data_IF_858833551905
#
_entry.id   IF_858833551905
#
_cell.length_a   1.000
_cell.length_b   1.000
_cell.length_c   1.000
_cell.angle_alpha   90.00
_cell.angle_beta   90.00
_cell.angle_gamma   90.00
#
_symmetry.space_group_name_H-M   'P 1'
#
loop_
_entity.id
_entity.type
_entity.pdbx_description
1 polymer ?
#
# COMPACT_ATOMS: atom_id res chain seq x y z
N UNK A 1 14.83 -11.25 2.27
CA UNK A 1 15.39 -11.74 3.56
C UNK A 1 16.24 -12.92 3.99
N UNK A 2 15.71 -14.10 3.20
CA UNK A 2 16.41 -15.37 3.52
C UNK A 2 18.08 -15.14 3.25
N UNK A 3 18.93 -14.39 3.22
CA UNK A 3 20.13 -14.22 3.00
C UNK A 3 20.06 -13.44 4.72
N UNK A 4 19.51 -13.21 5.47
CA UNK A 4 19.70 -12.62 6.88
C UNK A 4 19.58 -13.83 8.31
N UNK A 5 18.82 -15.07 7.70
CA UNK A 5 18.48 -15.76 8.38
C UNK A 5 20.10 -16.89 8.51
N UNK A 6 20.79 -17.33 7.58
CA UNK A 6 21.83 -17.55 7.08
C UNK A 6 23.17 -17.25 7.76
N UNK A 7 22.94 -15.72 7.34
CA UNK A 7 24.22 -14.99 8.32
C UNK A 7 24.53 -15.01 9.37
N UNK A 8 23.22 -15.36 10.04
CA UNK A 8 23.28 -15.42 11.78
C UNK A 8 23.92 -16.62 12.33
N UNK A 9 23.63 -17.51 11.50
CA UNK A 9 23.86 -19.01 12.10
C UNK A 9 25.31 -19.40 11.79
N UNK A 10 26.20 -17.92 10.79
CA UNK A 10 27.45 -18.42 10.75
C UNK A 10 28.60 -17.57 11.67
N UNK A 11 27.97 -16.20 12.17
CA UNK A 11 28.75 -15.34 13.34
C UNK A 11 28.24 -16.02 14.63
N UNK A 12 27.56 -16.73 14.85
CA UNK A 12 27.00 -17.31 16.14
C UNK A 12 28.48 -18.00 16.27
N UNK A 13 28.87 -19.15 15.09
CA UNK A 13 30.40 -19.81 14.99
C UNK A 13 31.34 -19.30 14.89
N UNK A 14 31.82 -17.94 14.76
CA UNK A 14 33.01 -17.82 13.82
C UNK A 14 33.87 -16.96 15.08
N UNK A 15 33.27 -16.35 16.25
CA UNK A 15 34.12 -15.48 17.41
C UNK A 15 34.57 -16.23 18.55
N UNK A 16 33.54 -17.77 18.62
CA UNK A 16 34.05 -18.57 19.46
C UNK A 16 35.73 -18.69 19.19
N UNK A 17 36.80 -18.74 18.65
CA UNK A 17 37.73 -18.85 18.12
C UNK A 17 39.37 -17.62 18.47
N UNK A 18 38.42 -16.52 19.36
CA UNK A 18 39.25 -15.66 19.73
C UNK A 18 38.91 -14.84 21.13
N UNK A 19 38.71 -16.04 21.82
CA UNK A 19 38.29 -15.54 23.53
C UNK A 19 39.68 -16.56 24.15
N UNK A 20 40.01 -15.43 25.22
CA UNK A 20 41.28 -15.89 25.88
C UNK A 20 40.74 -17.28 26.86
N UNK A 21 41.43 -18.69 26.96
CA UNK A 21 41.34 -19.21 27.21
C UNK A 21 40.84 -19.64 28.86
N UNK A 22 39.64 -20.14 29.11
CA UNK A 22 39.85 -21.02 30.55
C UNK A 22 40.06 -22.33 30.28
N UNK A 23 40.57 -23.18 31.55
CA UNK A 23 40.75 -24.09 31.48
C UNK A 23 39.91 -25.10 31.03
N UNK A 24 39.89 -26.36 30.64
CA UNK A 24 39.06 -27.83 30.88
C UNK A 24 38.31 -28.43 31.60
N UNK A 25 38.20 -27.61 33.10
CA UNK A 25 37.34 -27.66 34.10
C UNK A 25 36.37 -26.98 34.57
N UNK A 26 36.06 -25.65 34.07
CA UNK A 26 34.89 -24.62 33.88
C UNK A 26 34.58 -24.43 32.65
N UNK A 27 33.50 -24.52 31.74
CA UNK A 27 33.45 -24.34 30.65
C UNK A 27 31.77 -23.14 30.59
N UNK A 28 31.91 -22.56 31.68
CA UNK A 28 30.82 -21.72 32.00
C UNK A 28 31.03 -20.53 32.04
N UNK A 29 30.62 -19.53 30.41
CA UNK A 29 30.63 -18.36 30.07
C UNK A 29 29.80 -17.77 31.28
N UNK A 30 29.62 -17.25 32.04
CA UNK A 30 29.27 -16.55 33.17
C UNK A 30 27.63 -15.66 32.46
N UNK A 31 26.89 -16.56 33.11
CA UNK A 31 25.53 -15.65 32.67
C UNK A 31 25.42 -14.33 32.75
N UNK A 32 26.26 -13.85 33.77
CA UNK A 32 26.72 -12.21 33.95
C UNK A 32 26.74 -11.77 32.18
N UNK A 33 28.04 -12.07 31.54
CA UNK A 33 28.63 -12.02 30.35
C UNK A 33 27.78 -11.86 29.66
N UNK A 34 27.15 -13.06 29.18
CA UNK A 34 26.23 -13.34 28.29
C UNK A 34 24.56 -12.07 28.36
N UNK A 35 24.26 -11.64 29.63
CA UNK A 35 23.47 -10.80 29.83
C UNK A 35 24.12 -9.39 29.56
N UNK A 36 24.99 -8.96 29.82
CA UNK A 36 25.68 -7.63 29.74
C UNK A 36 26.17 -7.35 28.57
N UNK A 37 27.76 -7.96 28.68
CA UNK A 37 28.51 -7.81 27.69
C UNK A 37 28.15 -8.15 26.41
N UNK A 38 27.79 -9.85 26.27
CA UNK A 38 27.11 -10.35 24.65
C UNK A 38 25.72 -9.31 24.65
N UNK A 39 24.56 -9.20 25.25
CA UNK A 39 23.51 -8.55 25.26
C UNK A 39 23.66 -7.41 24.50
N UNK A 40 25.18 -6.39 25.19
CA UNK A 40 25.05 -5.15 24.97
C UNK A 40 25.31 -4.82 23.65
N UNK A 41 26.47 -5.49 23.29
CA UNK A 41 27.77 -5.63 22.02
C UNK A 41 26.95 -6.62 20.93
N UNK A 42 25.62 -7.26 20.91
CA UNK A 42 24.61 -7.48 20.03
C UNK A 42 23.71 -6.76 19.85
N UNK A 43 22.95 -6.05 20.83
CA UNK A 43 22.20 -5.16 20.82
C UNK A 43 22.58 -4.08 19.93
N UNK A 44 23.46 -3.23 20.17
CA UNK A 44 24.79 -2.13 19.51
C UNK A 44 24.99 -2.21 17.96
N UNK A 45 25.18 -3.62 17.89
CA UNK A 45 25.53 -4.28 16.07
C UNK A 45 24.17 -4.19 15.45
N UNK A 46 22.98 -4.90 16.30
CA UNK A 46 21.65 -5.05 15.36
C UNK A 46 21.46 -3.30 15.62
N UNK A 47 21.20 -2.63 16.59
CA UNK A 47 20.79 -0.84 16.09
C UNK A 47 21.89 -0.29 15.65
N UNK A 48 23.68 -0.47 15.11
CA UNK A 48 24.07 0.11 13.96
C UNK A 48 23.76 -0.49 12.45
N UNK A 49 23.35 -1.83 12.61
CA UNK A 49 23.01 -2.58 11.20
C UNK A 49 21.35 -1.87 10.98
N UNK A 50 20.66 -1.74 11.70
CA UNK A 50 19.63 -1.12 11.63
C UNK A 50 19.62 0.61 10.84
N UNK A 51 20.61 1.13 11.49
CA UNK A 51 20.86 2.51 11.09
C UNK A 51 21.53 2.45 9.98
N UNK A 52 22.37 1.68 9.67
CA UNK A 52 22.82 1.18 7.98
C UNK A 52 22.17 0.89 7.32
N UNK A 53 21.29 -0.01 7.36
CA UNK A 53 19.61 0.00 6.32
C UNK A 53 18.90 0.84 6.17
N UNK A 54 18.75 1.88 7.31
CA UNK A 54 18.18 2.53 6.88
C UNK A 54 18.47 4.13 5.95
N UNK A 55 19.98 4.38 6.47
CA UNK A 55 20.72 4.96 5.48
C UNK A 55 21.00 4.43 4.01
N UNK A 56 20.87 3.30 3.83
CA UNK A 56 20.92 2.39 2.38
C UNK A 56 20.07 2.74 2.11
N UNK A 57 18.58 2.66 2.32
CA UNK A 57 17.14 2.55 2.26
C UNK A 57 17.07 4.32 1.53
N UNK A 58 17.02 5.46 3.10
CA UNK A 58 17.02 6.48 2.16
C UNK A 58 17.86 7.10 0.69
N UNK A 59 19.39 6.42 0.67
CA UNK A 59 20.16 7.20 -0.32
C UNK A 59 19.64 6.74 -1.34
N UNK A 60 18.96 5.14 -1.40
CA UNK A 60 18.50 4.52 -2.71
C UNK A 60 16.94 5.36 -3.01
N UNK A 61 15.99 5.53 -2.01
CA UNK A 61 14.93 6.49 -1.90
C UNK A 61 15.15 7.94 -2.97
N UNK A 62 16.64 8.02 -2.07
CA UNK A 62 17.16 9.94 -2.98
C UNK A 62 17.46 9.58 -3.90
N UNK A 63 17.99 8.61 -4.79
CA UNK A 63 18.73 8.48 -5.81
C UNK A 63 17.49 8.41 -7.30
N UNK A 64 16.61 7.60 -6.47
CA UNK A 64 15.29 7.10 -7.49
C UNK A 64 14.90 8.69 -7.71
N UNK A 65 14.77 9.60 -6.42
CA UNK A 65 14.02 10.49 -6.83
C UNK A 65 14.37 11.26 -7.45
N UNK A 66 15.88 11.68 -7.77
CA UNK A 66 16.31 12.20 -8.03
C UNK A 66 16.97 12.36 -9.47
N UNK A 67 16.89 11.24 -10.21
CA UNK A 67 16.72 10.27 -11.85
C UNK A 67 15.60 10.79 -12.04
N UNK A 68 13.53 10.25 -11.16
CA UNK A 68 12.93 10.85 -11.87
C UNK A 68 12.78 11.99 -12.13
N UNK A 69 13.39 13.40 -11.10
CA UNK A 69 13.59 14.72 -11.36
C UNK A 69 14.28 15.02 -12.94
N UNK A 70 15.50 14.42 -13.22
CA UNK A 70 16.46 14.79 -13.69
C UNK A 70 15.76 14.05 -15.56
N UNK A 71 14.55 12.83 -15.33
CA UNK A 71 14.33 12.51 -16.20
C UNK A 71 12.61 13.27 -16.72
N UNK A 72 12.41 13.98 -15.76
CA UNK A 72 11.34 14.90 -15.93
C UNK A 72 11.95 16.30 -16.51
N UNK A 73 13.12 16.70 -15.91
CA UNK A 73 13.67 18.08 -16.62
C UNK A 73 13.88 17.82 -18.05
N UNK A 74 14.57 16.79 -18.11
CA UNK A 74 15.05 16.98 -19.71
C UNK A 74 14.09 16.30 -20.68
N UNK A 75 13.08 16.03 -20.39
CA UNK A 75 11.66 16.27 -21.73
C UNK A 75 10.63 16.95 -21.18
N UNK A 76 10.82 17.82 -20.64
CA UNK A 76 9.82 18.74 -20.27
C UNK A 76 9.04 19.21 -21.64
N UNK A 77 7.74 19.29 -21.95
CA UNK A 77 6.41 19.45 -23.10
C UNK A 77 7.19 19.22 -23.78
N UNK A 78 7.78 17.78 -23.96
CA UNK A 78 7.75 16.80 -25.33
C UNK A 78 6.84 16.48 -25.57
N UNK A 79 5.40 16.13 -24.60
CA UNK A 79 4.55 15.93 -25.22
C UNK A 79 3.73 16.87 -25.21
N UNK A 80 2.51 16.46 -26.17
CA UNK A 80 1.19 17.74 -25.76
C UNK A 80 -0.42 16.85 -26.06
N UNK A 81 -1.21 17.39 -25.01
CA UNK A 81 -2.20 17.21 -24.37
C UNK A 81 -3.44 18.55 -25.63
N UNK A 82 -3.89 18.56 -26.33
CA UNK A 82 -5.04 19.54 -27.03
C UNK A 82 -6.06 19.91 -26.08
N UNK A 83 -6.80 18.71 -25.56
CA UNK A 83 -7.82 18.47 -24.82
C UNK A 83 -7.44 17.95 -23.34
N UNK A 84 -8.19 18.23 -22.24
CA UNK A 84 -7.92 17.70 -20.86
C UNK A 84 -7.62 16.25 -20.92
N UNK A 85 -6.82 15.79 -20.78
CA UNK A 85 -6.73 14.54 -20.65
C UNK A 85 -6.10 13.90 -19.40
N UNK A 86 -6.56 12.94 -18.79
CA UNK A 86 -6.51 12.65 -17.35
C UNK A 86 -5.87 11.17 -17.49
N UNK A 87 -4.93 11.50 -16.32
CA UNK A 87 -3.85 10.58 -15.57
C UNK A 87 -3.88 10.15 -14.48
N UNK A 88 -4.05 8.76 -14.10
CA UNK A 88 -3.92 8.61 -12.45
C UNK A 88 -2.36 8.11 -12.49
N UNK A 89 -1.58 8.83 -11.38
CA UNK A 89 -0.14 9.00 -11.37
C UNK A 89 0.16 8.07 -10.10
N UNK A 90 1.55 7.41 -10.09
CA UNK A 90 1.46 6.82 -8.64
C UNK A 90 2.71 7.44 -7.87
N UNK A 91 2.48 7.27 -6.48
CA UNK A 91 3.61 8.19 -5.62
C UNK A 91 5.37 8.67 -5.82
N UNK A 92 5.60 9.88 -6.36
CA UNK A 92 6.62 10.05 -7.26
C UNK A 92 7.24 10.30 -8.12
N UNK A 93 5.56 9.92 -9.15
CA UNK A 93 5.31 10.24 -10.66
C UNK A 93 5.78 11.60 -10.88
N UNK A 94 6.05 12.29 -11.92
CA UNK A 94 6.13 13.37 -12.04
C UNK A 94 5.88 13.84 -13.51
N UNK A 95 4.90 14.81 -12.99
CA UNK A 95 4.05 15.57 -14.31
C UNK A 95 4.93 17.22 -14.49
N UNK A 96 5.45 17.13 -16.13
CA UNK A 96 6.46 18.38 -15.87
C UNK A 96 5.53 19.06 -17.04
N UNK A 97 6.00 20.30 -17.20
CA UNK A 97 5.70 21.13 -18.57
C UNK A 97 6.06 22.65 -18.37
N UNK A 98 5.75 23.00 -19.54
CA UNK A 98 6.04 24.80 -19.88
C UNK A 98 4.86 25.66 -19.66
N UNK A 99 5.16 27.04 -19.68
CA UNK A 99 4.36 27.96 -20.40
C UNK A 99 2.58 27.31 -21.23
N UNK A 100 2.00 27.68 -20.53
CA UNK A 100 0.55 27.38 -21.11
C UNK A 100 -0.02 26.12 -21.18
N UNK A 101 0.81 25.04 -19.98
CA UNK A 101 0.38 23.71 -19.18
C UNK A 101 -0.69 23.93 -18.27
N UNK A 102 -2.04 23.64 -18.19
CA UNK A 102 -3.21 23.68 -17.11
C UNK A 102 -3.08 21.99 -16.49
N UNK A 103 -2.97 21.90 -15.37
CA UNK A 103 -3.12 20.54 -14.34
C UNK A 103 -4.50 20.74 -13.34
N UNK A 104 -5.53 19.90 -13.47
CA UNK A 104 -6.28 20.18 -12.48
C UNK A 104 -5.90 19.18 -11.56
N UNK A 105 -5.74 18.92 -10.71
CA UNK A 105 -5.62 17.79 -9.45
C UNK A 105 -7.38 17.34 -8.74
N UNK A 106 -7.31 16.00 -9.28
CA UNK A 106 -8.84 15.78 -9.16
C UNK A 106 -8.96 14.72 -7.72
N UNK A 107 -8.06 14.10 -7.64
CA UNK A 107 -7.85 13.67 -5.83
C UNK A 107 -6.52 12.82 -5.75
N UNK A 108 -5.94 13.33 -4.45
CA UNK A 108 -4.44 12.77 -3.68
C UNK A 108 -3.36 14.20 -3.92
N UNK A 109 -2.68 14.00 -3.16
CA UNK A 109 -1.78 14.76 -3.16
C UNK A 109 -0.64 15.07 -3.95
N UNK A 110 -0.65 16.34 -4.91
CA UNK A 110 0.74 16.67 -5.17
C UNK A 110 1.23 17.84 -4.95
N UNK A 111 2.39 18.05 -5.31
CA UNK A 111 3.43 19.61 -4.83
C UNK A 111 3.57 20.12 -6.60
N UNK A 112 4.05 21.32 -6.26
CA UNK A 112 4.65 21.84 -7.47
C UNK A 112 5.68 22.39 -7.43
N UNK A 113 6.83 22.37 -8.48
CA UNK A 113 8.26 22.71 -7.83
C UNK A 113 8.67 23.78 -9.08
N UNK A 114 9.08 24.85 -9.07
CA UNK A 114 9.68 25.76 -10.43
C UNK A 114 10.87 26.37 -9.70
N UNK A 115 11.73 27.23 -10.26
CA UNK A 115 12.85 27.78 -10.04
C UNK A 115 12.95 29.53 -10.50
N UNK A 116 11.50 29.36 -11.67
CA UNK A 116 11.77 30.90 -12.02
C UNK A 116 10.12 31.12 -12.75
N UNK A 117 9.70 32.28 -12.46
CA UNK A 117 8.33 32.18 -13.48
C UNK A 117 7.45 32.01 -12.05
N UNK A 118 6.16 31.46 -12.21
CA UNK A 118 5.28 31.51 -11.70
C UNK A 118 4.04 30.55 -12.05
N UNK A 119 2.86 29.65 -11.25
CA UNK A 119 2.27 28.71 -11.32
C UNK A 119 1.21 29.55 -10.58
N UNK A 120 0.14 29.89 -11.70
CA UNK A 120 -1.26 30.45 -10.84
C UNK A 120 -2.24 29.52 -11.30
N UNK A 121 -2.76 29.42 -9.58
CA UNK A 121 -4.20 28.95 -9.45
C UNK A 121 -5.11 29.81 -9.95
N UNK A 122 -5.65 28.98 -10.40
CA UNK A 122 -6.58 30.00 -11.36
C UNK A 122 -8.32 29.95 -10.93
N UNK A 123 -8.61 29.13 -10.40
CA UNK A 123 -9.31 28.93 -9.56
C UNK A 123 -9.65 30.02 -8.24
N UNK A 124 -8.47 30.17 -7.59
CA UNK A 124 -8.64 31.20 -6.06
C UNK A 124 -8.01 32.64 -7.18
N UNK A 125 -7.33 32.82 -8.21
CA UNK A 125 -7.11 33.44 -8.91
C UNK A 125 -5.61 34.15 -7.98
N UNK A 126 -4.76 33.44 -7.83
CA UNK A 126 -3.64 33.57 -7.19
C UNK A 126 -2.76 32.86 -7.51
N UNK A 127 -1.24 33.66 -7.35
CA UNK A 127 0.11 32.68 -7.62
C UNK A 127 -0.01 31.90 -6.37
N UNK A 128 1.02 30.39 -6.54
CA UNK A 128 1.12 29.46 -6.01
C UNK A 128 2.80 29.87 -5.61
N UNK A 129 3.41 29.09 -4.26
CA UNK A 129 4.63 29.21 -3.80
C UNK A 129 5.11 27.93 -4.88
N UNK A 130 6.88 28.12 -5.03
CA UNK A 130 6.95 26.91 -5.59
C UNK A 130 7.27 25.83 -3.82
N UNK A 131 7.03 24.51 -3.95
CA UNK A 131 7.08 23.28 -2.88
C UNK A 131 5.96 23.47 -2.50
N UNK A 132 4.93 24.45 -3.19
CA UNK A 132 3.51 24.30 -2.45
C UNK A 132 2.36 22.89 -3.08
N UNK A 133 1.82 22.77 -2.07
CA UNK A 133 1.07 21.61 -1.52
C UNK A 133 0.03 22.25 -2.76
N UNK A 134 -0.89 21.21 -3.50
CA UNK A 134 -2.12 21.82 -4.60
C UNK A 134 -2.93 21.06 -3.48
N UNK A 135 -4.14 21.65 -3.89
CA UNK A 135 -5.57 22.07 -4.08
C UNK A 135 -6.29 20.66 -4.55
N UNK A 136 -7.16 19.89 -4.10
CA UNK A 136 -8.11 19.03 -5.01
C UNK A 136 -9.09 20.21 -5.51
N UNK A 137 -9.04 19.96 -7.17
CA UNK A 137 -10.15 20.31 -7.95
C UNK A 137 -10.34 21.77 -8.55
N UNK A 138 -8.61 22.19 -7.98
CA UNK A 138 -8.27 23.47 -8.22
C UNK A 138 -7.52 23.16 -10.05
N UNK A 139 -7.48 23.90 -10.43
CA UNK A 139 -6.87 24.33 -12.00
C UNK A 139 -5.70 25.08 -11.57
N UNK A 140 -4.42 24.89 -12.35
CA UNK A 140 -3.48 25.57 -12.10
C UNK A 140 -3.18 25.75 -13.54
N UNK A 141 -2.21 26.79 -13.80
CA UNK A 141 -1.70 27.21 -15.19
C UNK A 141 -0.12 27.82 -14.21
N UNK A 142 0.73 27.50 -15.47
CA UNK A 142 2.24 27.55 -15.76
C UNK A 142 2.04 28.75 -16.23
N UNK A 143 2.73 29.83 -16.33
CA UNK A 143 2.82 31.26 -16.43
C UNK A 143 3.89 30.92 -17.42
N UNK A 144 4.12 32.59 -17.84
CA UNK A 144 5.56 32.85 -18.81
C UNK A 144 6.65 32.72 -17.87
N UNK A 145 7.83 32.13 -18.96
CA UNK A 145 9.03 31.67 -18.65
C UNK A 145 8.92 30.70 -17.08
N UNK A 146 8.26 29.67 -17.42
CA UNK A 146 8.01 28.67 -16.05
C UNK A 146 8.31 27.51 -16.81
N UNK A 147 9.37 26.63 -15.99
CA UNK A 147 8.96 25.08 -15.85
C UNK A 147 8.09 24.65 -14.42
N UNK A 148 7.42 24.08 -14.74
CA UNK A 148 6.83 23.70 -13.64
C UNK A 148 7.09 21.85 -13.70
N UNK A 149 7.63 21.31 -12.09
CA UNK A 149 7.22 20.01 -12.03
C UNK A 149 6.01 19.67 -11.19
N UNK A 150 4.75 18.67 -11.11
CA UNK A 150 3.80 18.56 -10.30
C UNK A 150 4.27 17.21 -10.12
N UNK A 151 4.56 16.79 -8.73
CA UNK A 151 5.24 15.69 -8.46
C UNK A 151 4.22 15.03 -7.61
N UNK A 152 3.87 13.75 -7.39
CA UNK A 152 2.79 12.90 -6.42
C UNK A 152 3.42 12.89 -5.05
N UNK A 153 2.98 13.13 -3.78
CA UNK A 153 3.89 13.12 -2.96
C UNK A 153 2.56 12.03 -2.14
N UNK A 154 1.34 11.95 -2.23
CA UNK A 154 0.45 10.69 -1.75
C UNK A 154 0.74 9.35 -2.45
N UNK A 155 0.57 7.90 -2.15
CA UNK A 155 0.40 6.79 -2.99
C UNK A 155 -0.12 7.05 -4.38
N UNK A 156 -1.13 7.48 -4.30
CA UNK A 156 -1.67 8.06 -5.88
C UNK A 156 -1.68 9.02 -5.88
N UNK A 157 -2.21 9.97 -6.98
CA UNK A 157 -3.14 10.96 -7.46
C UNK A 157 -3.72 10.60 -8.91
N UNK A 158 -5.16 11.74 -9.03
CA UNK A 158 -5.74 11.61 -10.48
C UNK A 158 -5.47 13.08 -10.93
N UNK A 159 -4.64 13.57 -11.89
CA UNK A 159 -4.57 14.35 -13.23
C UNK A 159 -5.22 14.72 -13.93
N UNK A 160 -5.92 15.83 -14.25
CA UNK A 160 -6.42 15.92 -15.53
C UNK A 160 -5.26 17.58 -16.51
N UNK A 161 -4.77 17.05 -17.38
CA UNK A 161 -4.04 18.31 -17.93
C UNK A 161 -3.79 18.63 -19.50
N UNK A 162 -3.57 19.74 -19.52
CA UNK A 162 -3.88 20.27 -21.00
C UNK A 162 -2.49 21.33 -21.43
N UNK A 163 -2.04 20.82 -22.73
CA UNK A 163 -1.00 21.98 -23.33
C UNK A 163 0.13 20.93 -23.33
N UNK A 164 1.71 21.53 -23.21
CA UNK A 164 2.52 21.18 -23.46
C UNK A 164 3.07 19.96 -22.30
N UNK A 165 3.53 18.76 -22.14
CA UNK A 165 3.46 18.24 -20.98
C UNK A 165 4.89 17.01 -21.04
N UNK A 166 5.29 15.85 -19.57
CA UNK A 166 5.86 15.09 -20.05
C UNK A 166 5.76 14.28 -18.67
N UNK A 167 5.04 13.33 -18.38
CA UNK A 167 5.32 12.13 -17.18
C UNK A 167 6.51 11.24 -16.95
N UNK A 168 7.59 11.92 -16.03
CA UNK A 168 8.97 11.20 -15.94
C UNK A 168 8.01 9.62 -14.22
N UNK A 169 7.90 8.50 -14.70
CA UNK A 169 7.76 7.47 -13.80
C UNK A 169 8.26 7.57 -12.98
N UNK A 170 8.28 6.84 -11.38
CA UNK A 170 9.14 6.77 -10.40
C UNK A 170 9.08 5.23 -10.41
N UNK A 171 10.23 4.27 -9.47
CA UNK A 171 10.21 3.57 -9.36
C UNK A 171 9.02 2.81 -8.02
N UNK A 172 8.42 3.59 -8.18
CA UNK A 172 7.06 3.77 -5.92
C UNK A 172 6.24 2.23 -6.42
N UNK A 173 5.46 2.02 -5.49
CA UNK A 173 4.60 0.47 -5.73
C UNK A 173 3.36 1.49 -6.39
N UNK A 174 3.01 0.62 -7.23
CA UNK A 174 2.12 0.99 -8.28
C UNK A 174 0.73 0.18 -8.04
N UNK A 175 0.03 1.44 -6.90
CA UNK A 175 -1.29 0.86 -6.27
C UNK A 175 -2.14 0.70 -8.03
N UNK A 176 -2.01 1.82 -8.48
CA UNK A 176 -2.81 1.82 -9.36
C UNK A 176 -3.09 1.08 -10.51
N UNK A 177 -2.00 0.30 -10.82
CA UNK A 177 -1.91 -0.77 -11.71
C UNK A 177 -2.09 -2.39 -10.86
N UNK A 178 -2.32 -2.33 -9.73
CA UNK A 178 -2.43 -2.91 -8.97
C UNK A 178 -4.31 -3.01 -8.45
N UNK A 179 -4.77 -2.20 -8.47
CA UNK A 179 -6.38 -1.71 -8.67
C UNK A 179 -6.87 -1.96 -9.94
N UNK A 180 -6.53 -1.83 -11.34
CA UNK A 180 -6.40 -2.15 -12.49
C UNK A 180 -6.63 -4.04 -12.90
N UNK A 181 -5.19 -4.70 -12.22
CA UNK A 181 -5.07 -5.88 -12.13
C UNK A 181 -6.49 -6.77 -11.30
N UNK A 182 -6.82 -6.31 -9.99
CA UNK A 182 -8.07 -6.80 -9.35
C UNK A 182 -9.08 -6.27 -10.10
N UNK A 183 -9.43 -5.38 -11.08
CA UNK A 183 -10.58 -5.56 -11.69
C UNK A 183 -10.74 -6.24 -12.94
N UNK A 184 -9.96 -6.18 -13.42
CA UNK A 184 -9.79 -7.32 -14.73
C UNK A 184 -9.94 -8.83 -14.03
N UNK A 185 -9.58 -9.61 -12.96
CA UNK A 185 -10.06 -10.57 -12.81
C UNK A 185 -11.67 -10.29 -11.55
N UNK A 186 -12.23 -9.00 -11.71
CA UNK A 186 -13.69 -8.92 -11.20
C UNK A 186 -13.65 -8.51 -10.02
N UNK A 187 -12.56 -8.77 -8.97
CA UNK A 187 -12.11 -8.96 -7.75
C UNK A 187 -12.12 -7.38 -6.88
N UNK A 188 -11.99 -6.42 -8.08
CA UNK A 188 -12.40 -5.02 -7.22
C UNK A 188 -13.10 -3.87 -8.62
N UNK A 189 -14.37 -3.66 -8.09
CA UNK A 189 -15.02 -2.68 -8.90
C UNK A 189 -14.90 -1.17 -8.99
N UNK A 190 -14.06 -0.17 -7.84
CA UNK A 190 -14.03 0.78 -7.58
C UNK A 190 -15.11 1.49 -7.04
N UNK A 191 -16.03 2.18 -7.19
CA UNK A 191 -17.21 3.43 -7.32
C UNK A 191 -17.59 4.40 -8.02
N UNK A 192 -19.15 5.22 -7.94
CA UNK A 192 -19.71 5.51 -8.84
C UNK A 192 -18.77 6.82 -9.17
N UNK A 193 -17.19 7.17 -8.78
CA UNK A 193 -16.72 8.49 -9.35
C UNK A 193 -16.04 8.03 -10.85
N UNK A 194 -16.57 9.53 -11.46
CA UNK A 194 -16.28 9.39 -13.34
C UNK A 194 -14.80 9.96 -13.11
N UNK A 195 -13.84 10.06 -12.70
CA UNK A 195 -12.15 10.24 -12.77
C UNK A 195 -11.73 8.92 -12.35
N UNK A 196 -10.58 8.76 -12.69
CA UNK A 196 -9.68 7.89 -12.70
C UNK A 196 -9.97 6.16 -12.32
N UNK A 197 -11.07 6.17 -12.68
CA UNK A 197 -11.92 4.53 -13.33
C UNK A 197 -12.21 4.52 -11.92
N UNK A 198 -12.92 5.65 -10.80
CA UNK A 198 -13.70 5.14 -9.73
C UNK A 198 -12.99 4.43 -8.46
N UNK A 199 -11.29 4.41 -8.95
CA UNK A 199 -10.55 3.33 -7.79
C UNK A 199 -11.03 3.81 -6.62
N UNK A 200 -10.83 5.50 -6.63
CA UNK A 200 -10.23 6.29 -5.30
C UNK A 200 -9.75 5.64 -3.86
N UNK A 201 -8.33 5.37 -4.70
CA UNK A 201 -7.38 4.86 -4.00
C UNK A 201 -6.95 5.73 -2.77
N UNK A 202 -7.16 7.42 -3.01
CA UNK A 202 -6.88 8.16 -2.23
C UNK A 202 -7.66 8.47 -1.08
N UNK A 203 -8.88 7.57 -1.31
CA UNK A 203 -9.90 7.79 0.23
C UNK A 203 -9.76 6.37 1.49
N UNK A 204 -9.53 7.10 2.82
CA UNK A 204 -9.87 6.20 3.74
C UNK A 204 -11.39 5.47 3.59
N UNK A 205 -11.41 4.35 3.46
CA UNK A 205 -12.51 3.56 3.06
C UNK A 205 -13.17 3.48 4.51
N UNK A 206 -14.69 3.13 4.20
CA UNK A 206 -15.41 2.46 5.79
C UNK A 206 -14.98 1.12 5.94
N UNK A 207 -15.77 0.72 7.02
CA UNK A 207 -15.66 -0.36 7.45
C UNK A 207 -16.41 -1.74 7.14
N UNK A 208 -17.54 -1.33 6.35
CA UNK A 208 -18.61 -2.11 5.25
C UNK A 208 -17.80 -1.62 3.86
N UNK A 209 -16.86 -1.00 3.42
CA UNK A 209 -16.71 -0.80 2.30
C UNK A 209 -15.47 -1.81 2.02
N UNK A 210 -14.19 -1.53 3.05
CA UNK A 210 -13.24 -2.89 3.24
C UNK A 210 -13.87 -4.10 3.43
N UNK A 211 -15.05 -4.16 4.08
CA UNK A 211 -15.91 -5.58 4.30
C UNK A 211 -15.86 -6.42 2.53
N UNK A 212 -16.39 -5.09 2.09
CA UNK A 212 -16.86 -5.77 0.89
C UNK A 212 -16.28 -6.23 -0.32
N UNK A 213 -15.17 -5.25 -0.09
CA UNK A 213 -14.04 -5.18 -1.01
C UNK A 213 -12.76 -6.82 -0.41
N UNK A 214 -13.09 -7.49 0.32
CA UNK A 214 -12.70 -8.33 1.18
C UNK A 214 -13.49 -9.41 0.81
N UNK A 215 -14.56 -9.50 0.72
CA UNK A 215 -15.84 -10.12 -0.16
C UNK A 215 -15.90 -10.53 -1.41
N UNK A 216 -15.29 -9.24 -2.34
CA UNK A 216 -15.16 -9.21 -3.75
C UNK A 216 -13.92 -10.14 -3.88
N UNK A 217 -12.56 -9.34 -3.29
CA UNK A 217 -11.63 -10.36 -3.11
C UNK A 217 -11.83 -12.02 -3.49
N UNK A 218 -12.46 -12.08 -2.68
CA UNK A 218 -12.75 -13.41 -2.18
C UNK A 218 -13.52 -14.27 -3.53
N UNK A 219 -13.87 -13.75 -4.27
CA UNK A 219 -15.17 -14.24 -5.42
C UNK A 219 -15.92 -14.65 -4.61
N UNK A 220 -16.83 -13.55 -3.74
CA UNK A 220 -18.16 -14.38 -2.86
C UNK A 220 -19.31 -13.47 -2.57
N UNK A 221 -18.97 -12.26 -3.75
CA UNK A 221 -19.74 -10.74 -3.65
C UNK A 221 -21.09 -11.50 -4.05
N UNK A 222 -21.03 -12.35 -5.43
CA UNK A 222 -22.73 -13.11 -5.46
C UNK A 222 -23.58 -13.91 -4.04
N UNK A 223 -22.57 -14.79 -3.48
CA UNK A 223 -23.13 -14.87 -2.41
C UNK A 223 -23.48 -14.36 -1.40
N UNK A 224 -23.03 -13.60 -1.22
CA UNK A 224 -23.28 -12.71 -0.50
C UNK A 224 -24.07 -11.75 -0.28
N UNK A 225 -24.72 -10.87 -1.28
CA UNK A 225 -25.91 -10.11 -2.15
C UNK A 225 -27.18 -11.26 -1.72
N UNK A 226 -27.08 -12.37 -1.67
CA UNK A 226 -27.98 -12.96 -1.27
C UNK A 226 -28.39 -14.22 -0.06
N UNK A 227 -27.17 -13.43 0.71
CA UNK A 227 -27.35 -13.91 2.33
C UNK A 227 -28.44 -13.45 3.09
N UNK A 228 -29.01 -14.43 3.67
CA UNK A 228 -30.29 -13.97 4.75
C UNK A 228 -29.89 -14.64 6.14
N UNK A 229 -28.52 -14.50 6.46
CA UNK A 229 -28.38 -15.59 7.73
C UNK A 229 -28.61 -14.07 8.79
N UNK A 230 -29.08 -14.73 9.59
CA UNK A 230 -28.59 -13.94 10.85
C UNK A 230 -27.51 -12.88 11.11
N UNK A 231 -27.64 -11.70 12.29
CA UNK A 231 -26.58 -10.90 11.80
C UNK A 231 -27.28 -9.75 13.28
N UNK A 232 -26.33 -9.51 14.53
CA UNK A 232 -26.66 -8.79 15.43
C UNK A 232 -26.57 -7.35 15.15
N UNK A 233 -26.09 -6.86 14.34
CA UNK A 233 -25.39 -5.63 14.13
C UNK A 233 -26.82 -4.51 13.72
N UNK A 234 -27.01 -3.79 14.34
CA UNK A 234 -28.58 -2.83 14.36
C UNK A 234 -28.19 -1.37 13.66
N UNK A 235 -26.51 -1.34 13.20
CA UNK A 235 -26.52 0.13 12.27
C UNK A 235 -25.86 -0.16 11.14
N UNK A 236 -26.34 -0.94 10.64
CA UNK A 236 -26.35 -1.69 9.40
C UNK A 236 -27.25 -1.46 8.63
N UNK A 237 -27.00 -0.39 7.14
CA UNK A 237 -28.27 -0.01 6.63
C UNK A 237 -29.05 -1.17 5.45
N UNK A 238 -29.90 -1.08 5.30
CA UNK A 238 -30.56 -2.25 4.57
C UNK A 238 -30.02 -2.85 3.01
N UNK A 239 -29.33 -1.96 2.36
CA UNK A 239 -28.99 -2.23 1.01
C UNK A 239 -27.35 -3.57 1.74
N UNK A 240 -26.75 -2.67 3.07
CA UNK A 240 -25.79 -3.81 3.31
C UNK A 240 -25.60 -4.89 4.20
N UNK A 241 -26.72 -4.92 4.87
CA UNK A 241 -27.50 -6.27 5.22
C UNK A 241 -27.06 -8.01 4.52
N UNK A 242 -27.53 -7.71 3.59
CA UNK A 242 -26.68 -9.48 3.47
C UNK A 242 -25.09 -9.25 3.00
N UNK A 243 -24.39 -8.28 3.18
CA UNK A 243 -23.11 -8.63 3.03
C UNK A 243 -22.43 -8.79 4.85
N UNK A 244 -23.27 -7.90 5.37
CA UNK A 244 -23.29 -8.02 7.20
C UNK A 244 -23.72 -9.64 7.84
N UNK A 245 -24.82 -9.88 6.80
CA UNK A 245 -24.43 -11.07 7.54
C UNK A 245 -24.22 -11.81 7.04
N UNK A 246 -23.67 -12.24 5.48
CA UNK A 246 -22.59 -13.16 5.07
C UNK A 246 -21.34 -13.25 5.81
N UNK A 247 -20.83 -11.96 5.97
CA UNK A 247 -19.14 -11.78 6.75
C UNK A 247 -19.53 -12.47 7.94
N UNK A 248 -20.66 -12.18 8.92
CA UNK A 248 -20.92 -12.53 10.26
C UNK A 248 -21.01 -14.25 10.33
N UNK A 249 -21.88 -14.82 9.09
CA UNK A 249 -21.75 -16.40 8.88
C UNK A 249 -20.50 -16.97 8.87
N UNK A 250 -19.90 -16.61 8.09
CA UNK A 250 -18.69 -16.77 7.44
C UNK A 250 -17.37 -16.69 8.50
N UNK A 251 -17.87 -15.56 9.47
CA UNK A 251 -16.64 -15.36 10.91
C UNK A 251 -15.98 -14.53 9.99
N UNK A 252 -16.15 -13.96 8.82
CA UNK A 252 -15.04 -12.60 8.72
C UNK A 252 -14.68 -11.71 9.66
N UNK A 253 -15.93 -11.54 10.37
CA UNK A 253 -16.31 -10.00 11.57
C UNK A 253 -16.67 -9.99 12.79
N UNK A 254 -16.44 -9.96 13.76
CA UNK A 254 -17.20 -10.03 14.74
C UNK A 254 -18.15 -8.44 15.19
N UNK A 255 -17.74 -8.01 14.36
CA UNK A 255 -18.51 -6.22 14.60
C UNK A 255 -17.47 -5.59 15.62
N UNK A 256 -17.82 -4.22 15.79
CA UNK A 256 -16.92 -3.65 16.92
C UNK A 256 -17.51 -3.94 18.37
N UNK A 257 -18.78 -4.36 18.36
CA UNK A 257 -19.48 -4.82 19.94
C UNK A 257 -20.72 -5.28 19.57
N UNK A 258 -21.47 -5.85 20.58
CA UNK A 258 -22.26 -7.01 20.41
C UNK A 258 -23.51 -6.83 19.30
N UNK A 259 -23.99 -5.86 19.09
CA UNK A 259 -24.88 -5.52 18.10
C UNK A 259 -24.52 -4.34 17.14
N UNK A 260 -23.48 -3.83 16.83
CA UNK A 260 -22.64 -2.58 15.79
C UNK A 260 -21.97 -3.53 15.94
N UNK A 261 -21.40 -3.07 14.45
CA UNK A 261 -20.86 -3.47 13.11
C UNK A 261 -19.85 -2.22 12.78
N UNK A 262 -20.20 -1.13 12.68
CA UNK A 262 -19.72 -0.30 12.82
C UNK A 262 -19.62 0.56 11.29
N UNK A 263 -20.59 0.50 10.79
CA UNK A 263 -20.82 0.25 9.03
C UNK A 263 -19.94 1.74 8.27
N UNK A 264 -20.15 2.96 9.23
CA UNK A 264 -19.60 4.02 8.47
C UNK A 264 -18.12 4.53 9.42
N UNK A 265 -17.58 3.64 10.19
CA UNK A 265 -15.93 3.57 10.67
C UNK A 265 -14.74 3.70 9.98
N UNK A 266 -14.17 4.70 9.83
CA UNK A 266 -12.92 4.50 8.96
C UNK A 266 -12.42 3.03 9.20
N UNK A 267 -11.96 2.32 8.17
CA UNK A 267 -11.51 1.07 8.17
C UNK A 267 -9.69 1.44 8.59
N UNK A 268 -8.99 0.70 9.51
CA UNK A 268 -8.08 0.41 9.91
C UNK A 268 -6.85 -0.62 9.23
N UNK A 269 -5.97 -0.62 9.06
CA UNK A 269 -5.00 -1.16 8.90
C UNK A 269 -4.94 -3.13 9.58
N UNK A 270 -4.67 -2.84 10.87
CA UNK A 270 -5.14 -3.63 12.06
C UNK A 270 -6.91 -4.40 11.76
N UNK A 271 -7.50 -3.69 11.54
CA UNK A 271 -9.16 -4.48 10.68
C UNK A 271 -8.97 -5.44 9.75
N UNK A 272 -8.44 -4.59 8.93
CA UNK A 272 -8.63 -4.99 7.51
C UNK A 272 -7.69 -6.50 7.47
N UNK A 273 -6.27 -6.43 7.64
CA UNK A 273 -5.42 -7.26 8.01
C UNK A 273 -6.09 -8.53 8.95
N UNK A 274 -7.07 -8.22 9.95
CA UNK A 274 -7.44 -9.44 10.46
C UNK A 274 -8.77 -9.60 9.73
N UNK A 275 -9.46 -9.15 9.27
CA UNK A 275 -10.14 -9.61 7.85
C UNK A 275 -9.60 -10.35 7.17
N UNK A 276 -8.76 -9.85 6.42
CA UNK A 276 -7.98 -11.16 6.01
C UNK A 276 -7.28 -12.47 6.34
N UNK A 277 -6.80 -12.73 7.48
CA UNK A 277 -6.16 -13.55 8.46
C UNK A 277 -7.56 -14.55 8.84
N UNK A 278 -8.24 -13.52 8.97
CA UNK A 278 -10.11 -15.04 9.05
C UNK A 278 -10.05 -15.83 7.92
N UNK A 279 -10.48 -14.43 6.71
CA UNK A 279 -10.17 -15.15 4.91
C UNK A 279 -9.91 -16.18 4.76
N UNK A 280 -8.58 -16.33 5.69
CA UNK A 280 -7.65 -16.95 5.32
C UNK A 280 -6.96 -17.89 5.77
N UNK A 281 -7.87 -18.23 6.90
CA UNK A 281 -7.70 -19.17 8.09
C UNK A 281 -7.01 -19.26 9.20
N UNK A 282 -5.70 -18.01 9.12
CA UNK A 282 -4.76 -17.85 10.03
C UNK A 282 -5.69 -17.27 11.45
N UNK A 283 -6.78 -16.80 11.21
CA UNK A 283 -7.42 -15.95 12.81
C UNK A 283 -9.07 -16.72 12.68
N UNK A 284 -9.58 -16.31 13.60
CA UNK A 284 -11.24 -16.58 14.00
C UNK A 284 -11.60 -15.78 14.74
N UNK A 285 -12.81 -15.89 14.70
CA UNK A 285 -13.41 -14.71 15.56
C UNK A 285 -13.30 -15.24 17.26
N UNK A 286 -12.58 -16.16 17.26
CA UNK A 286 -12.26 -16.11 18.97
C UNK A 286 -11.00 -15.01 19.58
N UNK A 287 -10.20 -14.44 18.06
CA UNK A 287 -8.97 -13.42 18.03
C UNK A 287 -10.60 -11.88 18.08
N UNK A 288 -10.17 -11.64 19.97
CA UNK A 288 -10.30 -10.15 20.51
C UNK A 288 -9.76 -8.89 19.81
N UNK A 289 -8.74 -9.22 20.45
CA UNK A 289 -7.59 -7.81 20.16
C UNK A 289 -7.15 -7.98 18.58
N UNK A 290 -7.60 -7.49 17.83
CA UNK A 290 -6.59 -6.89 16.81
C UNK A 290 -5.77 -6.54 16.31
N UNK A 291 -5.03 -5.61 17.39
CA UNK A 291 -4.41 -4.45 17.48
C UNK A 291 -3.02 -4.90 17.21
N UNK A 292 -2.51 -5.68 16.71
CA UNK A 292 -1.13 -6.64 16.21
C UNK A 292 -1.69 -7.28 15.68
N UNK A 293 -2.46 -7.17 14.46
CA UNK A 293 -3.14 -7.83 13.50
C UNK A 293 -1.84 -8.13 12.26
N UNK A 294 -1.18 -6.73 12.06
CA UNK A 294 -0.38 -6.80 10.98
C UNK A 294 0.79 -7.66 11.46
N UNK A 295 1.20 -7.78 12.32
CA UNK A 295 2.03 -8.27 13.14
C UNK A 295 2.17 -10.31 12.76
N UNK A 296 0.81 -10.13 13.64
CA UNK A 296 0.21 -11.86 13.71
C UNK A 296 0.65 -12.01 11.90
N UNK A 297 0.17 -11.06 11.26
CA UNK A 297 -0.01 -11.87 9.59
C UNK A 297 1.51 -11.82 8.85
N UNK A 298 2.28 -11.10 9.47
CA UNK A 298 3.67 -11.41 9.06
C UNK A 298 4.24 -12.67 9.81
N UNK A 299 4.15 -13.05 11.07
CA UNK A 299 4.68 -14.27 11.49
C UNK A 299 3.70 -15.51 10.83
N UNK A 300 2.83 -15.04 10.25
CA UNK A 300 1.99 -16.22 9.34
C UNK A 300 2.26 -16.42 8.15
N UNK A 301 3.49 -15.30 7.79
CA UNK A 301 4.24 -15.03 6.34
C UNK A 301 2.99 -14.94 5.55
N UNK A 302 1.76 -14.37 5.44
CA UNK A 302 0.91 -13.47 4.95
C UNK A 302 1.59 -12.04 4.52
N UNK A 303 2.43 -11.39 5.41
CA UNK A 303 2.83 -10.27 4.83
C UNK A 303 4.31 -10.18 5.28
N UNK A 304 4.55 -9.31 4.62
CA UNK A 304 6.57 -8.73 4.73
C UNK A 304 6.82 -7.76 5.90
N UNK A 305 8.13 -7.85 6.30
CA UNK A 305 8.61 -6.51 7.44
C UNK A 305 7.78 -5.51 7.21
N UNK A 306 8.08 -4.88 5.89
CA UNK A 306 8.25 -3.65 5.38
C UNK A 306 7.00 -3.67 4.95
N UNK A 307 5.74 -4.21 4.93
CA UNK A 307 4.81 -3.96 4.99
C UNK A 307 3.71 -3.80 6.22
N UNK A 308 4.59 -4.61 7.49
CA UNK A 308 4.09 -4.28 8.63
C UNK A 308 4.43 -2.70 9.36
N UNK A 309 5.76 -2.28 8.40
CA UNK A 309 5.94 -1.04 8.99
C UNK A 309 5.63 0.19 7.83
N UNK A 310 5.34 0.14 6.99
CA UNK A 310 4.71 0.85 5.87
C UNK A 310 2.76 1.10 6.48
N UNK A 311 2.29 -0.14 6.80
CA UNK A 311 0.48 -0.09 7.41
C UNK A 311 0.80 0.92 8.92
N UNK A 312 1.90 0.77 9.54
CA UNK A 312 2.17 1.65 10.95
C UNK A 312 2.55 3.19 10.38
N UNK A 313 3.24 3.30 9.28
CA UNK A 313 3.72 4.62 8.42
C UNK A 313 2.48 5.59 8.52
N UNK A 314 1.54 5.13 8.04
CA UNK A 314 0.22 6.01 7.23
C UNK A 314 -0.81 5.58 7.39
N UNK A 315 -1.99 7.32 7.32
CA UNK A 315 -3.14 6.46 7.39
C UNK A 315 -3.69 5.32 6.39
N UNK A 316 -4.54 4.55 6.78
CA UNK A 316 -4.73 3.05 6.10
C UNK A 316 -6.26 3.94 5.01
N UNK A 317 -5.77 3.63 3.74
CA UNK A 317 -6.12 4.12 2.62
C UNK A 317 -6.90 2.78 1.76
N UNK A 318 -7.77 2.91 0.56
CA UNK A 318 -8.58 1.94 -0.34
C UNK A 318 -7.12 1.83 -1.19
N UNK A 319 -6.42 2.65 -1.24
CA UNK A 319 -4.56 1.81 -2.04
C UNK A 319 -3.92 0.79 -1.20
N UNK A 320 -4.11 0.58 0.04
CA UNK A 320 -3.68 -0.46 1.06
C UNK A 320 -4.73 -1.22 0.99
N UNK A 321 -5.86 -1.12 0.90
CA UNK A 321 -6.83 -2.40 0.66
C UNK A 321 -6.32 -3.40 -0.41
N UNK A 322 -6.20 -2.24 -1.66
CA UNK A 322 -6.00 -2.65 -2.90
C UNK A 322 -4.61 -3.94 -2.96
N UNK A 323 -3.85 -2.93 -2.03
CA UNK A 323 -2.44 -3.51 -2.01
C UNK A 323 -2.01 -4.87 -1.18
N UNK A 324 -2.81 -5.10 -0.38
CA UNK A 324 -3.04 -6.12 0.63
C UNK A 324 -3.69 -7.41 -0.76
N UNK A 325 -4.94 -6.98 -1.10
CA UNK A 325 -5.61 -7.86 -1.75
C UNK A 325 -5.02 -8.66 -2.72
N UNK A 326 -4.07 -7.90 -3.66
CA UNK A 326 -3.26 -8.38 -4.49
C UNK A 326 -2.26 -9.20 -3.95
N UNK A 327 -1.68 -8.91 -2.68
CA UNK A 327 -0.76 -9.77 -2.70
C UNK A 327 -1.36 -10.89 -1.78
N UNK A 328 -2.46 -11.10 -1.08
CA UNK A 328 -2.92 -12.07 -1.04
C UNK A 328 -3.46 -13.07 -1.53
N UNK A 329 -3.56 -12.84 -3.15
CA UNK A 329 -3.95 -13.65 -4.12
C UNK A 329 -2.95 -15.06 -4.44
N UNK A 330 -1.29 -14.44 -3.93
CA UNK A 330 -0.33 -15.55 -3.87
C UNK A 330 0.18 -15.75 -2.42
N UNK A 331 -0.96 -15.45 -1.46
CA UNK A 331 -0.96 -16.17 -0.16
C UNK A 331 -1.78 -17.29 -0.24
N UNK A 332 -0.55 -18.44 0.99
CA UNK A 332 -2.12 -19.83 0.86
C UNK A 332 -2.97 -19.76 2.16
N UNK A 333 -3.89 -20.33 1.27
CA UNK A 333 -5.22 -20.55 2.33
C UNK A 333 -4.18 -21.38 3.89
N UNK A 334 -4.52 -21.07 4.71
CA UNK A 334 -4.01 -22.12 5.55
C UNK A 334 -4.49 -23.28 5.68
N UNK A 335 -3.22 -24.37 5.91
CA UNK A 335 -3.38 -25.75 5.33
C UNK A 335 -3.76 -26.06 3.71
N UNK A 336 -3.29 -25.31 3.09
CA UNK A 336 -4.29 -25.02 1.42
C UNK A 336 -3.15 -24.92 0.61
N UNK A 337 -3.81 -24.53 -1.00
CA UNK A 337 -3.16 -23.77 -1.56
C UNK A 337 -3.39 -22.28 -1.91
N UNK A 338 -2.44 -21.54 -2.50
CA UNK A 338 -2.83 -20.08 -2.98
C UNK A 338 -4.37 -20.10 -3.00
N UNK A 339 -4.61 -18.47 -2.77
CA UNK A 339 -5.45 -17.82 -2.84
C UNK A 339 -6.69 -18.09 -3.87
N UNK A 340 -5.55 -17.37 -5.04
CA UNK A 340 -5.35 -17.58 -6.87
C UNK A 340 -5.89 -18.99 -7.05
N UNK A 341 -5.54 -20.12 -6.92
CA UNK A 341 -5.73 -21.53 -6.85
C UNK A 341 -7.22 -21.22 -6.46
N UNK A 342 -6.96 -21.77 -5.71
CA UNK A 342 -8.50 -21.57 -4.84
C UNK A 342 -9.87 -20.80 -5.86
N UNK A 343 -9.45 -19.73 -6.01
CA UNK A 343 -10.21 -18.66 -7.13
C UNK A 343 -10.42 -19.53 -8.10
N UNK A 344 -9.61 -19.74 -9.21
CA UNK A 344 -9.18 -20.77 -10.56
C UNK A 344 -9.80 -21.82 -10.53
N UNK A 345 -9.76 -22.47 -9.66
CA UNK A 345 -10.06 -24.25 -9.30
C UNK A 345 -12.49 -23.71 -9.11
N UNK A 346 -12.31 -22.79 -8.37
CA UNK A 346 -13.49 -21.88 -8.43
C UNK A 346 -14.70 -21.53 -9.24
N UNK A 347 -14.06 -21.70 -10.33
CA UNK A 347 -14.24 -20.64 -11.94
C UNK A 347 -14.09 -18.91 -11.59
N UNK A 348 -13.51 -18.43 -10.55
CA UNK A 348 -14.26 -16.45 -10.43
C UNK A 348 -12.76 -16.01 -11.65
N UNK A 349 -12.21 -16.65 -12.25
CA UNK A 349 -11.24 -16.44 -12.96
C UNK A 349 -10.42 -17.50 -13.87
N UNK A 350 -10.04 -16.95 -14.96
CA UNK A 350 -9.04 -18.19 -15.56
C UNK A 350 -7.64 -17.88 -15.35
N UNK A 351 -6.66 -19.08 -15.26
CA UNK A 351 -5.35 -19.06 -15.15
C UNK A 351 -4.37 -18.29 -16.06
N UNK A 352 -5.39 -18.45 -17.20
CA UNK A 352 -4.50 -16.93 -18.36
C UNK A 352 -4.72 -15.84 -17.64
N UNK A 353 -6.12 -15.06 -17.26
CA UNK A 353 -6.70 -14.18 -17.11
C UNK A 353 -5.64 -13.46 -15.86
N UNK A 354 -5.59 -14.72 -14.90
CA UNK A 354 -4.65 -14.04 -13.48
C UNK A 354 -3.02 -13.76 -14.19
N UNK A 355 -2.58 -14.51 -14.96
CA UNK A 355 -1.27 -14.26 -15.62
C UNK A 355 -0.92 -13.22 -15.99
N UNK A 356 -2.27 -12.74 -17.07
CA UNK A 356 -2.10 -11.75 -17.97
C UNK A 356 -2.48 -10.49 -16.51
N UNK A 357 -3.15 -10.33 -15.60
CA UNK A 357 -3.29 -8.97 -14.66
C UNK A 357 -2.40 -8.91 -14.27
N UNK A 358 -1.31 -10.04 -13.54
CA UNK A 358 0.02 -10.20 -13.10
C UNK A 358 1.03 -9.29 -13.93
N UNK A 359 0.71 -9.38 -15.36
CA UNK A 359 1.92 -8.65 -16.45
C UNK A 359 1.39 -7.27 -15.98
N UNK A 360 0.62 -6.89 -15.53
CA UNK A 360 0.17 -5.08 -15.47
C UNK A 360 0.90 -4.10 -14.53
N UNK A 361 1.85 -5.38 -13.10
CA UNK A 361 2.08 -4.73 -12.67
C UNK A 361 3.78 -4.89 -12.32
N UNK A 362 4.66 -3.89 -12.68
CA UNK A 362 5.34 -3.62 -12.68
C UNK A 362 6.65 -3.41 -11.26
N UNK A 363 6.20 -2.96 -10.14
CA UNK A 363 6.47 -2.40 -8.95
C UNK A 363 6.85 -3.82 -7.84
N UNK A 364 7.79 -3.59 -7.87
CA UNK A 364 8.10 -4.82 -6.32
C UNK A 364 6.97 -4.39 -5.11
N UNK A 365 6.94 -6.23 -4.65
CA UNK A 365 6.61 -6.21 -3.19
C UNK A 365 7.72 -5.51 -2.11
N UNK A 366 6.84 -4.88 -1.43
CA UNK A 366 7.38 -3.92 -0.28
C UNK A 366 8.40 -5.10 0.87
N UNK A 367 8.97 -4.86 0.60
CA UNK A 367 10.16 -6.73 1.55
C UNK A 367 10.28 -6.90 2.74
#
# INVERSE_FOLDING_TARGET
>A
MALLASLLAVTVLATAATAAGGDASDPLISLNYLQTTFTTKANSSIDAALDKADQAAYAKAEAALRSTIAAAEANVGAQRADVFTESRLKQGDVLSGTTGLQVIVLAGSVNVQFSSGAVVDVTTGSEVKSGAALAENHRYLVAEDTTALFTVTGKTAVVNYCGFYSIASSSSVDYPAMAASLKTLTLFRGSDTGYGEGFDLEKAPTRMEALIMLIRLLGEESEALTCTAYQPFTDVPDWALPYAAYAYSKGYTNGVGPTTFGTTMSASAEMYTEFLLRALRYSSTAQSDISNAPERAYFAGVLTAGEVSALRASAFLRADVVYLSYYALETNVSGGSKLSDTLIARGVFSDAAYRDSRAMVNSARIG
#
